data_IF_968249177302
#
_entry.id   IF_968249177302
#
_cell.length_a   1.000
_cell.length_b   1.000
_cell.length_c   1.000
_cell.angle_alpha   90.00
_cell.angle_beta   90.00
_cell.angle_gamma   90.00
#
_symmetry.space_group_name_H-M   'P 1'
#
loop_
_entity.id
_entity.type
_entity.pdbx_description
1 polymer ?
#
# COMPACT_ATOMS: atom_id res chain seq x y z
N UNK A 1 -4.40 -5.95 24.54
CA UNK A 1 -3.95 -4.96 23.38
C UNK A 1 -3.24 -3.67 23.69
N UNK A 2 -3.98 -2.65 24.25
CA UNK A 2 -3.11 -1.23 24.34
C UNK A 2 -2.34 -0.77 24.93
N UNK A 3 -1.79 -1.68 25.87
CA UNK A 3 -0.08 -1.28 26.68
C UNK A 3 0.61 -1.80 24.99
N UNK A 4 0.16 -3.07 24.51
CA UNK A 4 1.11 -3.05 23.62
C UNK A 4 1.16 -2.65 22.29
N UNK A 5 0.36 -1.50 22.08
CA UNK A 5 -0.17 -0.72 20.63
C UNK A 5 1.11 0.57 21.45
N UNK A 6 1.01 1.08 22.83
CA UNK A 6 1.74 2.58 23.52
C UNK A 6 3.06 1.69 22.90
N UNK A 7 3.92 0.79 23.66
CA UNK A 7 5.07 0.06 23.09
C UNK A 7 5.63 0.40 22.26
N UNK A 8 4.54 -0.26 20.46
CA UNK A 8 4.89 -0.22 19.36
C UNK A 8 4.75 1.10 18.96
N UNK A 9 4.29 2.06 19.42
CA UNK A 9 4.38 3.21 18.79
C UNK A 9 5.49 4.22 19.41
N UNK A 10 5.76 3.99 20.87
CA UNK A 10 7.53 4.05 21.23
C UNK A 10 8.42 3.81 20.54
N UNK A 11 8.50 2.44 20.57
CA UNK A 11 9.43 2.09 20.13
C UNK A 11 9.76 2.27 18.33
N UNK A 12 8.62 2.44 17.34
CA UNK A 12 8.50 3.06 16.17
C UNK A 12 8.63 4.51 16.03
N UNK A 13 8.62 5.52 16.83
CA UNK A 13 9.07 6.95 17.21
C UNK A 13 10.30 6.83 17.06
N UNK A 14 11.10 6.42 18.24
CA UNK A 14 12.62 6.11 18.37
C UNK A 14 13.25 5.86 17.00
N UNK A 15 12.71 4.65 16.43
CA UNK A 15 13.51 4.25 15.68
C UNK A 15 13.31 4.91 14.14
N UNK A 16 12.39 5.25 13.83
CA UNK A 16 12.22 6.07 13.05
C UNK A 16 13.01 7.71 13.02
N UNK A 17 13.17 7.95 13.98
CA UNK A 17 13.29 9.33 14.45
C UNK A 17 15.42 8.90 14.76
N UNK A 18 15.94 7.64 15.01
CA UNK A 18 17.15 7.37 14.95
C UNK A 18 17.64 7.20 13.64
N UNK A 19 16.41 6.92 12.61
CA UNK A 19 17.09 7.54 11.10
C UNK A 19 17.36 8.57 10.51
N UNK A 20 16.74 9.84 10.87
CA UNK A 20 16.84 11.28 10.44
C UNK A 20 18.03 11.59 10.31
N UNK A 21 18.60 12.44 8.90
CA UNK A 21 19.55 12.66 7.95
C UNK A 21 19.63 14.28 7.93
N UNK A 22 20.84 14.82 7.95
CA UNK A 22 21.09 16.12 7.48
C UNK A 22 20.55 16.52 6.03
N UNK A 23 20.95 15.29 5.29
CA UNK A 23 20.89 15.48 3.97
C UNK A 23 18.89 15.23 3.22
N UNK A 24 18.41 16.34 2.91
CA UNK A 24 16.99 16.57 2.19
C UNK A 24 16.37 15.39 1.44
N UNK A 25 17.48 15.13 0.77
CA UNK A 25 16.45 13.76 -0.09
C UNK A 25 16.59 12.62 0.68
N UNK A 26 17.59 12.06 1.81
CA UNK A 26 17.30 11.38 2.46
C UNK A 26 16.07 11.31 3.47
N UNK A 27 15.96 12.76 4.29
CA UNK A 27 14.99 12.97 4.92
C UNK A 27 13.77 13.12 4.63
N UNK A 28 13.22 13.51 3.39
CA UNK A 28 12.30 13.04 2.43
C UNK A 28 12.09 12.03 2.10
N UNK A 29 12.63 11.04 1.92
CA UNK A 29 12.44 10.10 1.96
C UNK A 29 11.71 9.10 3.18
N UNK A 30 12.37 9.31 4.30
CA UNK A 30 12.28 8.75 5.88
C UNK A 30 10.95 9.61 6.08
N UNK A 31 10.72 10.97 6.14
CA UNK A 31 9.33 11.30 6.45
C UNK A 31 8.37 10.99 5.74
N UNK A 32 8.63 10.98 4.47
CA UNK A 32 7.33 10.33 3.26
C UNK A 32 6.88 8.63 4.36
N UNK A 33 8.27 7.79 4.48
CA UNK A 33 7.58 6.71 5.17
C UNK A 33 6.94 6.65 6.39
N UNK A 34 7.93 7.96 7.32
CA UNK A 34 6.80 8.18 8.54
C UNK A 34 4.92 8.55 8.44
N UNK A 35 4.78 9.44 7.32
CA UNK A 35 4.07 9.67 7.42
C UNK A 35 2.84 8.79 6.58
N UNK A 36 3.22 8.13 5.77
CA UNK A 36 3.06 6.79 5.40
C UNK A 36 2.11 5.93 6.18
N UNK A 37 3.33 5.73 6.82
CA UNK A 37 2.85 4.42 8.27
C UNK A 37 1.71 5.01 9.17
N UNK A 38 1.81 6.78 9.25
CA UNK A 38 1.04 6.85 10.18
C UNK A 38 -0.80 6.68 9.38
N UNK A 39 -0.22 7.32 8.56
CA UNK A 39 -2.06 7.07 7.78
C UNK A 39 -2.24 5.87 7.17
N UNK A 40 -1.41 5.14 7.25
CA UNK A 40 -2.00 3.45 6.86
C UNK A 40 -2.10 2.77 8.15
N UNK A 41 -1.81 2.95 9.28
CA UNK A 41 -2.41 2.77 10.70
C UNK A 41 -3.87 3.27 10.89
N UNK A 42 -4.04 4.52 10.51
CA UNK A 42 -5.38 5.25 10.71
C UNK A 42 -6.13 4.67 9.88
N UNK A 43 -5.79 4.27 8.49
CA UNK A 43 -6.85 3.52 7.79
C UNK A 43 -6.79 2.34 7.92
N UNK A 44 -6.22 1.58 8.43
CA UNK A 44 -6.38 -0.02 8.88
C UNK A 44 -7.52 0.28 10.16
N UNK A 45 -7.25 1.15 10.96
CA UNK A 45 -8.21 1.25 12.22
C UNK A 45 -9.56 2.11 11.60
N UNK A 46 -9.71 2.41 10.81
CA UNK A 46 -10.52 2.92 10.42
C UNK A 46 -11.41 2.20 9.57
N UNK A 47 -10.80 1.26 8.83
CA UNK A 47 -11.89 -0.10 8.31
C UNK A 47 -12.12 -0.79 8.86
N UNK A 48 -11.12 -1.38 10.29
CA UNK A 48 -11.83 -2.27 10.61
C UNK A 48 -12.84 -1.59 11.54
N UNK A 49 -13.17 -0.88 12.38
CA UNK A 49 -14.03 0.15 12.64
C UNK A 49 -15.41 0.18 11.60
N UNK A 50 -15.35 0.26 10.55
CA UNK A 50 -16.49 0.17 9.61
C UNK A 50 -16.82 -1.00 9.11
N UNK A 51 -16.32 -2.12 9.40
CA UNK A 51 -16.50 -3.68 9.67
C UNK A 51 -16.95 -4.24 10.79
N UNK A 52 -17.04 -3.25 11.66
CA UNK A 52 -17.80 -3.65 13.05
C UNK A 52 -17.24 -4.69 14.27
N UNK A 53 -15.59 -4.76 13.92
CA UNK A 53 -14.93 -5.80 14.48
C UNK A 53 -14.83 -5.11 15.99
N UNK A 54 -14.25 -6.41 16.84
CA UNK A 54 -14.47 -6.21 18.35
C UNK A 54 -13.10 -5.19 18.59
N UNK A 55 -13.31 -4.16 19.54
CA UNK A 55 -12.11 -3.24 19.91
C UNK A 55 -10.98 -3.88 20.00
N UNK A 56 -10.59 -5.04 20.57
CA UNK A 56 -9.44 -6.30 20.74
C UNK A 56 -8.98 -6.33 19.12
N UNK A 57 -9.82 -6.41 17.92
CA UNK A 57 -9.57 -7.01 16.30
C UNK A 57 -9.43 -5.45 15.59
N UNK A 58 -9.96 -4.73 16.53
CA UNK A 58 -9.35 -2.73 15.90
C UNK A 58 -8.28 -2.44 16.39
N UNK A 59 -8.06 -2.87 17.37
CA UNK A 59 -6.47 -2.58 17.79
C UNK A 59 -5.44 -3.65 17.30
N UNK A 60 -6.00 -4.70 16.86
CA UNK A 60 -4.98 -5.53 16.13
C UNK A 60 -4.89 -5.06 14.73
N UNK A 61 -5.62 -4.68 14.61
CA UNK A 61 -5.65 -3.71 12.72
C UNK A 61 -4.59 -2.58 12.90
N UNK A 62 -4.99 -1.66 13.65
CA UNK A 62 -3.91 -0.59 14.11
C UNK A 62 -2.44 -1.20 14.16
N UNK A 63 -2.40 -2.28 15.14
CA UNK A 63 -1.20 -2.83 15.19
C UNK A 63 0.04 -3.60 13.68
N UNK A 64 -1.12 -3.80 13.28
CA UNK A 64 -0.30 -4.39 11.99
C UNK A 64 -0.23 -3.31 11.05
N UNK A 65 -0.89 -2.41 10.56
CA UNK A 65 -1.05 -0.77 9.76
C UNK A 65 0.61 -0.01 10.60
N UNK A 66 0.76 -0.01 11.73
CA UNK A 66 1.96 0.39 12.66
C UNK A 66 2.99 -0.41 11.95
N UNK A 67 3.05 -1.72 11.70
CA UNK A 67 4.45 -2.34 11.93
C UNK A 67 4.49 -2.82 10.00
N UNK A 68 3.45 -2.69 9.52
CA UNK A 68 3.40 -3.12 7.83
C UNK A 68 4.74 -3.00 6.87
N UNK A 69 4.81 -1.46 7.19
CA UNK A 69 6.20 -0.83 6.69
C UNK A 69 7.39 -1.16 7.50
N UNK A 70 7.76 -1.03 8.75
CA UNK A 70 9.15 -1.36 9.53
C UNK A 70 10.01 -2.09 8.70
N UNK A 71 9.72 -3.12 8.07
CA UNK A 71 11.27 -3.49 7.19
C UNK A 71 11.74 -2.39 5.85
N UNK A 72 11.02 -1.55 5.43
CA UNK A 72 11.55 -0.02 5.07
C UNK A 72 12.38 0.70 5.70
N UNK A 73 12.37 0.80 6.97
CA UNK A 73 13.06 1.85 7.97
C UNK A 73 14.39 0.79 7.80
N UNK A 74 14.40 -0.28 8.19
CA UNK A 74 15.16 -1.37 7.80
C UNK A 74 16.21 -1.57 6.53
N UNK A 75 15.54 -1.61 5.55
CA UNK A 75 16.31 -1.01 4.24
C UNK A 75 16.43 -0.48 3.73
N UNK A 76 16.19 0.92 4.72
CA UNK A 76 16.86 2.12 4.27
C UNK A 76 18.42 2.56 5.15
N UNK A 77 18.28 1.51 6.31
CA UNK A 77 19.65 1.77 7.06
C UNK A 77 20.22 1.37 6.97
N UNK A 78 20.37 -0.19 6.33
CA UNK A 78 21.43 -1.02 5.51
C UNK A 78 21.61 -0.84 4.09
N UNK A 79 20.43 -0.54 3.07
CA UNK A 79 20.98 -0.56 1.62
C UNK A 79 20.36 0.89 0.96
N UNK A 80 20.32 2.15 2.04
CA UNK A 80 19.99 3.59 1.45
C UNK A 80 19.06 3.45 0.09
N UNK A 81 18.00 2.54 0.04
CA UNK A 81 17.45 2.72 -0.90
C UNK A 81 15.59 1.86 -0.55
N UNK A 82 14.80 2.07 -0.95
CA UNK A 82 13.40 1.59 -1.01
C UNK A 82 13.04 0.65 -2.00
N UNK A 83 13.98 0.66 -3.44
CA UNK A 83 13.76 -0.38 -4.12
C UNK A 83 14.14 -1.67 -3.76
N UNK A 84 12.65 -2.64 -3.61
CA UNK A 84 13.11 -4.22 -3.49
C UNK A 84 14.16 -4.86 -3.87
N UNK A 85 14.40 -4.38 -5.98
CA UNK A 85 14.97 -5.13 -6.48
C UNK A 85 16.51 -4.66 -6.35
N UNK A 86 17.22 -3.65 -5.60
CA UNK A 86 18.40 -3.40 -5.40
C UNK A 86 18.82 -3.63 -4.00
N UNK A 87 17.52 -4.45 -3.11
CA UNK A 87 18.07 -4.19 -1.64
C UNK A 87 17.36 -5.88 -1.16
N UNK A 88 16.52 -6.44 -0.38
CA UNK A 88 15.97 -7.19 -0.47
C UNK A 88 14.30 -6.68 -0.48
N UNK A 89 13.16 -7.88 -0.37
CA UNK A 89 12.09 -7.84 0.19
C UNK A 89 11.24 -6.94 1.17
N UNK A 90 10.96 -5.97 1.73
CA UNK A 90 10.35 -5.31 2.61
C UNK A 90 10.03 -6.10 3.24
N UNK A 91 8.67 -6.97 3.16
CA UNK A 91 8.11 -7.54 3.77
C UNK A 91 8.67 -8.50 4.60
N UNK A 92 9.44 -9.13 3.83
CA UNK A 92 10.35 -10.42 4.50
C UNK A 92 11.47 -9.84 5.44
N UNK A 93 12.02 -8.78 5.42
CA UNK A 93 12.31 -7.73 6.24
C UNK A 93 11.95 -7.48 6.96
N UNK A 94 10.98 -7.02 7.38
CA UNK A 94 9.98 -6.59 8.17
C UNK A 94 9.83 -7.18 9.55
N UNK A 95 9.19 -9.06 8.82
CA UNK A 95 8.89 -9.72 9.20
C UNK A 95 10.03 -10.29 10.41
N UNK A 96 11.85 -9.85 10.02
CA UNK A 96 12.71 -10.38 10.45
C UNK A 96 12.74 -9.61 11.55
N UNK A 97 13.01 -7.89 11.42
CA UNK A 97 12.80 -7.06 12.80
C UNK A 97 11.67 -7.36 13.72
N UNK A 98 10.15 -7.50 13.25
CA UNK A 98 9.09 -7.88 13.98
C UNK A 98 9.56 -8.82 14.64
N UNK A 99 10.18 -10.04 14.42
CA UNK A 99 10.00 -11.28 15.74
C UNK A 99 11.62 -10.71 16.50
N UNK A 100 12.45 -9.92 16.66
CA UNK A 100 12.95 -9.43 17.34
C UNK A 100 12.21 -8.24 18.39
N UNK A 101 11.27 -7.89 18.42
CA UNK A 101 10.78 -6.80 19.31
C UNK A 101 9.94 -7.51 20.57
N UNK A 102 10.59 -6.68 21.48
CA UNK A 102 9.91 -7.26 22.85
C UNK A 102 8.43 -7.32 23.11
N UNK A 103 8.08 -6.52 22.72
CA UNK A 103 6.50 -6.38 22.61
C UNK A 103 5.43 -7.37 21.81
N UNK A 104 6.22 -7.59 20.96
CA UNK A 104 5.77 -8.96 20.09
C UNK A 104 5.70 -10.00 20.59
N UNK A 105 6.69 -10.26 21.55
CA UNK A 105 6.82 -11.83 22.41
C UNK A 105 5.66 -12.00 23.54
N UNK A 106 5.09 -10.16 23.95
CA UNK A 106 4.13 -10.45 24.50
C UNK A 106 2.62 -11.31 23.94
N UNK A 107 2.58 -10.83 22.72
CA UNK A 107 1.68 -11.31 22.22
C UNK A 107 1.06 -12.98 22.07
N UNK A 108 0.09 -12.90 22.21
CA UNK A 108 -0.65 -14.46 22.00
C UNK A 108 0.61 -15.56 20.23
N UNK A 109 0.11 -16.70 20.63
CA UNK A 109 0.63 -17.27 19.13
C UNK A 109 -0.13 -16.88 18.09
N UNK A 110 -1.35 -16.95 18.26
CA UNK A 110 -2.07 -16.80 17.42
C UNK A 110 -2.42 -15.24 16.52
N UNK A 111 -2.08 -14.37 17.91
CA UNK A 111 -2.00 -12.51 17.09
C UNK A 111 -0.28 -12.97 16.45
N UNK A 112 0.43 -13.07 16.75
CA UNK A 112 1.97 -13.42 16.17
C UNK A 112 1.48 -13.92 14.75
N UNK A 113 1.08 -15.13 14.70
CA UNK A 113 0.80 -15.84 13.24
C UNK A 113 0.06 -15.06 12.91
N UNK A 114 -1.01 -14.22 12.87
CA UNK A 114 -1.97 -13.12 12.46
C UNK A 114 -1.31 -12.07 11.35
N UNK A 115 -0.34 -11.61 12.72
CA UNK A 115 0.51 -10.29 12.22
C UNK A 115 1.61 -10.75 10.82
N UNK A 116 2.07 -11.89 11.22
CA UNK A 116 3.06 -12.42 10.09
C UNK A 116 2.65 -12.12 8.85
N UNK A 117 1.40 -12.77 8.79
CA UNK A 117 1.01 -13.20 7.94
C UNK A 117 0.39 -12.54 7.11
N UNK A 118 -0.29 -11.47 7.56
CA UNK A 118 -0.98 -10.52 6.97
C UNK A 118 0.65 -9.30 6.56
N UNK A 119 1.00 -9.36 7.14
CA UNK A 119 2.41 -8.14 7.03
C UNK A 119 3.52 -8.92 5.79
N UNK A 120 3.43 -10.08 6.00
CA UNK A 120 4.20 -10.96 5.04
C UNK A 120 3.27 -11.09 3.41
N UNK A 121 2.18 -11.12 3.33
CA UNK A 121 1.18 -10.52 2.38
C UNK A 121 1.06 -9.02 1.50
N UNK A 122 1.35 -8.26 2.42
CA UNK A 122 1.02 -6.94 2.15
C UNK A 122 0.96 -6.34 0.50
N UNK A 123 2.33 -6.64 0.44
CA UNK A 123 3.42 -6.42 -1.02
C UNK A 123 2.86 -7.47 -1.88
N UNK A 124 2.61 -8.70 -1.66
CA UNK A 124 2.44 -10.02 -2.60
C UNK A 124 1.52 -9.43 -3.60
N UNK A 125 1.28 -9.86 -4.79
CA UNK A 125 -0.02 -10.38 -5.90
C UNK A 125 -0.71 -10.78 -5.32
N UNK A 126 -0.74 -11.58 -5.03
CA UNK A 126 -1.81 -12.29 -4.54
C UNK A 126 -1.64 -12.72 -2.72
N UNK A 127 -2.85 -12.69 -2.03
CA UNK A 127 -2.43 -13.68 -0.74
C UNK A 127 -2.27 -14.71 -1.32
N UNK A 128 -1.56 -15.35 0.22
CA UNK A 128 -1.01 -16.58 0.06
C UNK A 128 -2.32 -17.38 0.87
N UNK A 129 -2.82 -18.47 0.24
CA UNK A 129 -4.10 -19.42 0.16
C UNK A 129 -3.49 -19.48 1.48
N UNK A 130 -5.02 -19.34 2.54
CA UNK A 130 -4.92 -19.71 4.08
C UNK A 130 -6.59 -20.31 4.44
N UNK A 131 -6.62 -21.20 5.28
CA UNK A 131 -8.03 -21.37 5.68
C UNK A 131 -8.07 -20.64 7.07
N UNK A 132 -7.70 -20.14 7.56
CA UNK A 132 -7.89 -19.04 8.84
C UNK A 132 -8.44 -17.79 7.90
N UNK A 133 -9.85 -17.78 8.48
CA UNK A 133 -10.29 -16.39 7.49
C UNK A 133 -10.01 -14.94 8.52
N UNK A 134 -9.79 -15.03 9.90
CA UNK A 134 -8.81 -14.39 10.43
C UNK A 134 -7.44 -13.64 9.80
N UNK A 135 -6.58 -14.36 9.29
CA UNK A 135 -5.33 -14.54 8.63
C UNK A 135 -5.41 -13.81 7.60
N UNK A 136 -6.45 -14.02 6.48
CA UNK A 136 -7.14 -13.37 5.21
C UNK A 136 -7.75 -12.05 5.39
N UNK A 137 -8.94 -11.88 6.43
CA UNK A 137 -9.16 -10.71 7.13
C UNK A 137 -8.29 -9.66 7.54
N UNK A 138 -7.34 -9.67 8.23
CA UNK A 138 -6.14 -8.83 8.62
C UNK A 138 -5.24 -8.47 7.28
N UNK A 139 -4.86 -9.62 6.44
CA UNK A 139 -4.16 -9.55 5.50
C UNK A 139 -5.23 -8.69 4.19
N UNK A 140 -6.07 -8.82 3.79
CA UNK A 140 -7.00 -7.81 2.99
C UNK A 140 -6.97 -6.24 4.05
N UNK A 141 -7.59 -6.62 4.83
CA UNK A 141 -7.39 -5.16 5.76
C UNK A 141 -6.29 -4.16 5.80
N UNK A 142 -4.59 -4.92 5.93
CA UNK A 142 -3.53 -4.21 5.22
C UNK A 142 -3.51 -3.55 4.25
N UNK A 143 -4.28 -4.54 3.19
CA UNK A 143 -3.35 -4.52 1.67
C UNK A 143 -3.91 -3.22 1.33
N UNK A 144 -5.56 -2.76 1.61
CA UNK A 144 -6.76 -1.62 1.16
C UNK A 144 -6.03 -0.68 1.84
N UNK A 145 -5.41 -1.16 3.01
CA UNK A 145 -5.39 0.53 4.23
C UNK A 145 -3.86 1.04 3.30
N UNK A 146 -2.50 0.27 3.35
CA UNK A 146 -1.58 0.95 2.52
C UNK A 146 -2.32 1.17 0.85
N UNK A 147 -2.71 0.78 0.53
CA UNK A 147 -2.90 0.96 -0.97
C UNK A 147 -3.63 2.13 -1.06
N UNK A 148 -4.93 2.92 -0.35
CA UNK A 148 -5.59 3.71 0.08
C UNK A 148 -4.77 4.89 0.17
N UNK A 149 -3.42 5.01 0.99
CA UNK A 149 -2.76 6.10 1.31
C UNK A 149 -1.32 5.89 0.18
N UNK A 150 -0.96 4.80 -0.64
CA UNK A 150 -0.01 4.95 -2.29
C UNK A 150 -1.01 5.76 -2.90
N UNK A 151 -1.74 5.77 -2.87
CA UNK A 151 -2.58 6.99 -4.16
C UNK A 151 -2.38 8.05 -3.64
N UNK A 152 -2.33 8.81 -1.85
CA UNK A 152 -1.79 10.33 -1.67
C UNK A 152 -0.56 10.19 -2.01
N UNK A 153 0.24 9.24 -1.72
CA UNK A 153 2.04 9.32 -1.53
C UNK A 153 2.13 9.57 -3.38
N UNK A 154 1.50 9.32 -4.46
CA UNK A 154 1.85 8.93 -5.82
C UNK A 154 1.45 10.03 -6.22
N UNK A 155 0.45 10.82 -5.91
CA UNK A 155 -0.43 11.96 -6.44
C UNK A 155 0.64 12.90 -7.04
N UNK A 156 1.86 13.50 -5.94
CA UNK A 156 2.54 14.63 -6.77
C UNK A 156 3.05 13.92 -7.96
N UNK A 157 3.58 12.47 -8.26
CA UNK A 157 4.34 12.19 -9.23
C UNK A 157 3.79 11.71 -10.51
N UNK A 158 2.60 12.26 -10.61
CA UNK A 158 1.59 12.36 -12.00
C UNK A 158 1.93 13.23 -12.88
N UNK A 159 2.73 14.46 -12.29
CA UNK A 159 3.17 15.14 -13.23
C UNK A 159 4.34 15.32 -13.29
N UNK A 160 5.04 14.96 -14.46
CA UNK A 160 6.72 14.72 -15.02
C UNK A 160 7.66 15.68 -14.45
N UNK A 161 6.96 16.67 -14.59
CA UNK A 161 7.66 18.09 -13.47
C UNK A 161 8.53 17.98 -12.51
N UNK A 162 7.97 16.78 -11.40
CA UNK A 162 8.03 16.53 -9.55
C UNK A 162 9.29 15.18 -10.06
N UNK A 163 10.42 15.71 -9.93
CA UNK A 163 11.68 14.92 -10.65
C UNK A 163 12.54 14.18 -9.08
N UNK A 164 12.30 15.39 -7.84
CA UNK A 164 12.12 15.18 -6.76
C UNK A 164 12.16 13.87 -5.81
N UNK A 165 12.84 13.35 -5.51
CA UNK A 165 12.76 11.58 -4.44
C UNK A 165 12.21 10.47 -5.43
N UNK A 166 12.26 10.64 -6.47
CA UNK A 166 11.83 9.65 -7.63
C UNK A 166 12.97 8.90 -7.42
N UNK A 167 14.19 8.93 -7.73
CA UNK A 167 15.10 8.32 -7.85
C UNK A 167 15.60 7.46 -6.71
N UNK A 168 14.92 7.88 -5.86
CA UNK A 168 14.74 6.62 -4.20
C UNK A 168 14.17 5.42 -4.55
N UNK A 169 12.43 6.02 -5.37
CA UNK A 169 11.76 5.03 -5.16
C UNK A 169 11.47 4.30 -6.73
N UNK A 170 12.19 4.75 -7.74
CA UNK A 170 11.16 4.30 -8.95
C UNK A 170 12.72 4.11 -9.81
N UNK A 171 13.12 3.27 -11.07
CA UNK A 171 13.41 3.77 -12.05
C UNK A 171 13.31 4.79 -12.85
N UNK A 172 13.89 5.50 -13.50
CA UNK A 172 13.79 6.72 -14.34
C UNK A 172 13.19 5.73 -15.70
N UNK A 173 11.73 6.49 -15.82
CA UNK A 173 11.05 5.90 -17.52
C UNK A 173 10.46 7.17 -18.24
N UNK A 174 10.39 7.02 -19.97
CA UNK A 174 10.44 8.38 -20.64
C UNK A 174 8.68 8.85 -19.97
N UNK A 175 8.60 9.81 -20.59
CA UNK A 175 7.54 10.40 -20.36
C UNK A 175 7.50 10.68 -21.81
N UNK A 176 6.91 10.19 -22.39
CA UNK A 176 6.25 10.11 -23.72
C UNK A 176 4.80 9.57 -23.92
N UNK A 177 3.94 9.66 -24.89
CA UNK A 177 2.70 9.39 -25.22
C UNK A 177 2.65 7.81 -25.44
N UNK A 178 3.42 7.01 -25.42
CA UNK A 178 3.47 5.66 -25.27
C UNK A 178 2.86 5.14 -24.78
N UNK A 179 2.86 3.66 -24.84
CA UNK A 179 1.99 2.83 -23.99
C UNK A 179 3.42 1.23 -24.17
N UNK A 180 3.80 0.51 -23.11
CA UNK A 180 4.13 -0.56 -23.30
C UNK A 180 3.13 -2.00 -23.95
N UNK A 181 4.03 -2.64 -24.81
CA UNK A 181 3.00 -3.90 -25.58
C UNK A 181 2.07 -4.78 -24.45
N UNK A 182 0.67 -4.13 -24.34
CA UNK A 182 -0.60 -4.81 -24.16
C UNK A 182 -1.18 -4.40 -22.82
N UNK A 183 -0.32 -3.58 -22.60
CA UNK A 183 -0.88 -2.21 -21.11
C UNK A 183 -2.05 -2.06 -21.37
N UNK A 184 -2.50 -1.48 -23.28
CA UNK A 184 -3.62 -0.45 -22.76
C UNK A 184 -4.73 -1.81 -23.18
N UNK A 185 -4.45 -3.29 -23.72
CA UNK A 185 -5.75 -4.15 -23.82
C UNK A 185 -5.83 -4.57 -22.73
N UNK A 186 -4.86 -4.93 -21.74
CA UNK A 186 -5.01 -5.31 -20.35
C UNK A 186 -6.06 -4.25 -20.00
N UNK A 187 -5.76 -3.17 -19.66
CA UNK A 187 -6.71 -2.29 -18.74
C UNK A 187 -8.21 -2.21 -19.62
N UNK A 188 -8.18 -1.74 -20.49
CA UNK A 188 -9.49 -2.19 -21.72
C UNK A 188 -10.21 -3.57 -20.84
N UNK A 189 -9.55 -4.67 -20.31
CA UNK A 189 -10.06 -5.91 -20.30
C UNK A 189 -10.49 -5.57 -19.09
N UNK A 190 -9.51 -4.92 -18.07
CA UNK A 190 -9.96 -4.59 -16.58
C UNK A 190 -8.78 -5.64 -16.11
N UNK A 191 -8.28 -6.22 -16.68
CA UNK A 191 -6.72 -7.36 -15.81
C UNK A 191 -5.52 -6.10 -15.44
N UNK A 192 -4.78 -7.14 -14.37
CA UNK A 192 -3.43 -6.81 -13.81
C UNK A 192 -2.32 -6.62 -14.75
N UNK A 193 -1.66 -5.73 -15.00
CA UNK A 193 -0.16 -6.10 -15.42
C UNK A 193 1.13 -6.02 -14.38
N UNK A 194 1.93 -6.48 -14.69
CA UNK A 194 3.37 -6.82 -14.20
C UNK A 194 3.79 -5.39 -13.83
N UNK A 195 4.00 -5.37 -12.63
CA UNK A 195 4.55 -3.70 -12.78
C UNK A 195 5.99 -3.58 -13.17
N UNK A 196 7.09 -5.04 -13.69
CA UNK A 196 7.93 -4.76 -13.99
C UNK A 196 8.22 -4.64 -15.67
N UNK A 197 7.35 -4.58 -15.85
CA UNK A 197 7.05 -4.45 -17.76
C UNK A 197 7.03 -3.18 -17.84
N UNK A 198 6.73 -2.32 -16.55
CA UNK A 198 6.76 -0.94 -16.91
C UNK A 198 7.52 0.02 -17.66
N UNK A 199 7.63 0.62 -18.97
CA UNK A 199 8.44 1.54 -19.53
C UNK A 199 8.04 2.91 -20.23
N UNK A 200 7.39 3.10 -19.37
CA UNK A 200 6.73 4.99 -19.72
C UNK A 200 5.78 5.29 -18.60
N UNK A 201 5.41 6.68 -18.33
CA UNK A 201 5.14 6.79 -17.22
C UNK A 201 3.60 6.88 -17.26
N UNK A 202 3.19 6.98 -18.68
CA UNK A 202 1.67 6.47 -19.06
C UNK A 202 1.56 4.93 -18.25
N UNK A 203 2.47 3.93 -18.20
CA UNK A 203 1.95 2.56 -17.84
C UNK A 203 2.03 2.89 -16.16
N UNK A 204 2.64 3.34 -15.91
CA UNK A 204 2.88 3.73 -14.71
C UNK A 204 1.43 3.93 -13.81
N UNK A 205 0.58 5.23 -14.60
CA UNK A 205 -0.43 5.68 -14.34
C UNK A 205 -1.57 4.72 -14.71
N UNK A 206 -1.98 3.77 -15.79
CA UNK A 206 -2.34 2.78 -16.01
C UNK A 206 -2.13 1.58 -14.82
N UNK A 207 -0.99 1.09 -14.50
CA UNK A 207 -0.79 0.55 -13.33
C UNK A 207 -1.95 0.58 -12.49
N UNK A 208 -1.74 2.05 -11.71
CA UNK A 208 -2.20 2.27 -10.73
C UNK A 208 -3.89 2.84 -10.62
N UNK A 209 -4.08 2.58 -12.11
CA UNK A 209 -5.90 2.92 -12.13
C UNK A 209 -5.88 1.05 -12.12
N UNK A 210 -5.23 0.21 -12.34
CA UNK A 210 -5.60 -1.14 -12.59
C UNK A 210 -5.73 -1.64 -10.59
N UNK A 211 -4.73 -1.16 -10.11
CA UNK A 211 -4.72 -1.33 -8.75
C UNK A 211 -6.40 -1.34 -7.73
N UNK A 212 -7.47 -0.32 -8.29
CA UNK A 212 -8.63 -0.48 -8.14
C UNK A 212 -9.65 -1.87 -7.90
N UNK A 213 -8.53 -2.34 -9.13
CA UNK A 213 -9.58 -3.99 -9.41
C UNK A 213 -8.99 -4.88 -8.38
N UNK A 214 -7.84 -4.41 -7.01
CA UNK A 214 -7.42 -5.51 -6.30
C UNK A 214 -7.89 -4.53 -4.62
N UNK A 215 -8.95 -3.68 -4.87
CA UNK A 215 -9.16 -3.66 -3.43
C UNK A 215 -10.04 -4.49 -2.77
N UNK A 216 -10.15 -4.91 -1.96
CA UNK A 216 -11.12 -6.05 -1.63
C UNK A 216 -12.42 -5.58 -0.74
N UNK A 217 -12.19 -4.20 0.12
CA UNK A 217 -13.17 -3.24 0.92
C UNK A 217 -14.41 -2.83 -0.09
N UNK A 218 -15.49 -2.21 0.02
CA UNK A 218 -16.17 -1.47 -0.71
C UNK A 218 -15.63 0.53 -0.05
N UNK A 219 -15.72 0.51 1.29
CA UNK A 219 -15.48 1.33 1.75
C UNK A 219 -14.13 1.54 1.66
N UNK A 220 -13.45 1.02 1.32
CA UNK A 220 -11.79 1.26 0.32
C UNK A 220 -11.93 1.95 -0.74
N UNK A 221 -12.91 1.18 -1.38
CA UNK A 221 -13.01 2.02 -3.04
C UNK A 221 -13.98 3.19 -2.99
N UNK A 222 -14.56 3.84 -2.05
CA UNK A 222 -15.44 4.44 -1.56
C UNK A 222 -14.73 5.36 -1.56
N UNK A 223 -13.21 5.62 -0.63
CA UNK A 223 -12.35 6.28 0.15
C UNK A 223 -11.74 7.01 -1.07
N UNK A 224 -11.12 6.02 -2.00
CA UNK A 224 -10.28 6.28 -3.28
C UNK A 224 -11.28 7.17 -4.15
N UNK A 225 -12.38 7.19 -4.57
CA UNK A 225 -13.37 8.01 -5.37
C UNK A 225 -13.87 8.93 -4.78
N UNK A 226 -13.91 9.07 -2.95
CA UNK A 226 -14.24 10.68 -2.31
C UNK A 226 -12.88 11.09 -2.57
N UNK A 227 -11.73 11.16 -2.48
CA UNK A 227 -10.45 11.88 -2.58
C UNK A 227 -9.97 11.95 -4.10
N UNK A 228 -10.56 11.71 -4.80
CA UNK A 228 -10.76 11.99 -6.86
C UNK A 228 -9.47 11.03 -7.31
N UNK A 229 -8.87 10.50 -6.64
CA UNK A 229 -7.50 9.70 -6.99
C UNK A 229 -7.56 9.32 -8.28
N UNK A 230 -8.44 8.69 -8.29
CA UNK A 230 -8.66 7.85 -9.42
C UNK A 230 -8.78 8.91 -10.87
N UNK A 231 -9.57 9.90 -10.92
CA UNK A 231 -9.90 11.09 -11.84
C UNK A 231 -8.46 11.55 -11.99
N UNK A 232 -7.70 11.83 -11.00
CA UNK A 232 -6.68 12.84 -11.09
C UNK A 232 -5.33 12.11 -12.38
N UNK A 233 -5.28 10.06 -12.08
CA UNK A 233 -4.65 9.78 -12.72
C UNK A 233 -5.34 10.10 -14.25
N UNK A 234 -6.78 9.83 -14.63
CA UNK A 234 -6.97 9.54 -15.60
C UNK A 234 -7.32 10.83 -16.45
N UNK A 235 -7.07 12.28 -15.70
CA UNK A 235 -6.73 13.74 -16.20
C UNK A 235 -5.27 13.67 -16.90
N UNK A 236 -4.82 13.20 -16.43
CA UNK A 236 -2.86 12.70 -16.73
C UNK A 236 -2.89 12.22 -17.87
N UNK A 237 -3.79 11.37 -18.49
CA UNK A 237 -3.24 10.55 -19.67
C UNK A 237 -3.79 10.56 -20.84
N UNK A 238 -3.42 10.53 -21.92
CA UNK A 238 -3.32 11.40 -23.34
C UNK A 238 -4.74 10.48 -23.50
N UNK A 239 -5.40 11.64 -24.20
CA UNK A 239 -6.66 11.65 -25.17
C UNK A 239 -6.85 10.65 -26.19
N UNK A 240 -6.73 9.12 -25.88
CA UNK A 240 -7.28 8.13 -26.84
C UNK A 240 -8.13 7.02 -26.50
N UNK A 241 -9.14 6.54 -27.90
CA UNK A 241 -9.75 5.66 -27.63
C UNK A 241 -10.04 4.46 -26.72
N UNK A 242 -9.08 3.45 -26.68
CA UNK A 242 -8.56 2.55 -26.17
C UNK A 242 -8.34 3.15 -24.14
N UNK A 243 -8.24 4.24 -24.10
CA UNK A 243 -7.89 4.72 -23.05
C UNK A 243 -9.05 4.62 -22.21
N UNK A 244 -10.07 5.73 -23.30
CA UNK A 244 -11.42 6.02 -23.39
C UNK A 244 -12.50 4.35 -22.87
N UNK A 245 -11.69 3.42 -23.12
CA UNK A 245 -12.70 2.31 -23.16
C UNK A 245 -12.25 1.90 -21.87
N UNK A 246 -11.20 1.67 -21.47
CA UNK A 246 -10.95 1.07 -20.35
C UNK A 246 -11.00 2.43 -19.02
N UNK A 247 -11.22 3.65 -19.07
CA UNK A 247 -11.61 4.35 -18.45
C UNK A 247 -13.47 4.14 -17.92
N UNK A 248 -14.06 3.74 -18.87
CA UNK A 248 -15.52 3.64 -19.07
C UNK A 248 -15.67 2.12 -18.15
N UNK A 249 -14.93 1.29 -18.33
CA UNK A 249 -15.19 -0.08 -17.96
C UNK A 249 -14.66 0.29 -16.23
N UNK A 250 -13.38 0.81 -16.04
CA UNK A 250 -13.02 1.57 -14.46
C UNK A 250 -14.26 1.74 -13.53
N UNK A 251 -14.66 2.59 -14.15
CA UNK A 251 -16.00 4.00 -13.83
C UNK A 251 -17.13 3.00 -13.19
N UNK A 252 -17.36 2.00 -14.58
CA UNK A 252 -18.63 1.12 -14.11
C UNK A 252 -17.86 -0.04 -12.92
N UNK A 253 -16.52 -0.52 -12.65
CA UNK A 253 -16.12 -1.39 -11.61
C UNK A 253 -16.32 -0.37 -10.65
N UNK A 254 -15.81 0.76 -10.59
CA UNK A 254 -15.78 1.86 -9.17
C UNK A 254 -17.11 1.83 -8.50
N UNK A 255 -18.09 2.04 -9.54
CA UNK A 255 -19.38 2.45 -8.60
C UNK A 255 -20.22 0.93 -8.34
N UNK A 256 -19.87 -0.04 -9.20
CA UNK A 256 -20.53 -1.50 -8.72
C UNK A 256 -19.71 -1.95 -6.94
N UNK A 257 -18.60 -1.21 -7.30
CA UNK A 257 -17.54 -1.99 -5.81
C UNK A 257 -18.14 -0.63 -4.76
N UNK A 258 -18.20 0.74 -5.16
CA UNK A 258 -18.57 0.92 -4.04
C UNK A 258 -20.12 0.99 -3.29
N UNK A 259 -20.91 0.23 -4.56
CA UNK A 259 -22.39 0.00 -3.52
C UNK A 259 -22.45 -1.21 -3.00
N UNK A 260 -21.26 -2.20 -2.76
CA UNK A 260 -21.48 -3.85 -2.70
C UNK A 260 -21.02 -3.40 -1.11
N UNK A 261 -21.53 -4.49 -0.28
CA UNK A 261 -21.81 -4.84 1.36
C UNK A 261 -20.24 -5.34 1.31
N UNK A 262 -19.77 -4.84 2.51
CA UNK A 262 -18.60 -5.44 2.86
C UNK A 262 -19.18 -6.37 3.97
N UNK A 263 -19.07 -7.50 3.95
CA UNK A 263 -19.00 -8.58 5.12
C UNK A 263 -17.51 -8.95 5.66
N UNK A 264 -17.44 -9.05 7.09
CA UNK A 264 -16.54 -9.27 7.56
C UNK A 264 -16.81 -10.86 7.85
N UNK A 265 -16.16 -11.84 6.82
CA UNK A 265 -16.15 -12.94 7.32
C UNK A 265 -15.07 -13.77 8.04
N UNK A 266 -15.70 -13.47 9.53
CA UNK A 266 -15.18 -14.33 10.40
C UNK A 266 -15.54 -15.76 10.77
#
# INVERSE_FOLDING_TARGET
MKAIIKEAYEYMNDYIHSLYSEDQDEMLGIKTKEEHTAYVTKNARDLALHLKLSEHDVDLAELIGLLHDIGRFRQWQVYHTFVDKNSEDHASLGLKVILELPFFKKLSADEQEIILFAIGNHNKKEIVKTKSAKKLLYAKIIRDADKLDIYRVLEPYLDAKVEFGLKLRFNPVPNDDRFAPGFLEKFIRGEQVDYRLIETQNDRKLVRLMWAYDVNFSWTMQKINERGHLEKIISCLPKLPEVEQGVVRLRKYVEAKCSAQDLADL
#
